data_IF_060159419666
#
_entry.id   IF_060159419666
#
_cell.length_a   1.000
_cell.length_b   1.000
_cell.length_c   1.000
_cell.angle_alpha   90.00
_cell.angle_beta   90.00
_cell.angle_gamma   90.00
#
_symmetry.space_group_name_H-M   'P 1'
#
loop_
_entity.id
_entity.type
_entity.pdbx_description
1 polymer ?
#
# COMPACT_ATOMS: atom_id res chain seq x y z
N UNK A 1 -20.34 38.00 61.84
CA UNK A 1 -19.19 37.33 62.19
C UNK A 1 -20.03 36.00 61.12
N UNK A 2 -19.64 36.02 60.31
CA UNK A 2 -20.36 35.12 58.99
C UNK A 2 -19.02 34.27 58.44
N UNK A 3 -18.76 32.92 58.35
CA UNK A 3 -17.43 32.04 57.94
C UNK A 3 -18.34 31.47 56.77
N UNK A 4 -18.23 31.40 55.24
CA UNK A 4 -18.29 30.86 54.50
C UNK A 4 -17.49 29.10 54.34
N UNK A 5 -18.38 28.53 54.43
CA UNK A 5 -18.04 26.77 54.17
C UNK A 5 -17.58 27.22 52.83
N UNK A 6 -16.63 26.90 51.98
CA UNK A 6 -16.36 26.53 50.97
C UNK A 6 -16.00 25.47 50.41
N UNK A 7 -17.22 24.60 49.90
CA UNK A 7 -16.79 23.07 49.63
C UNK A 7 -16.03 22.93 47.94
N UNK A 8 -14.89 22.51 48.16
CA UNK A 8 -13.62 22.27 47.11
C UNK A 8 -14.28 20.87 46.30
N UNK A 9 -14.96 20.66 45.37
CA UNK A 9 -15.40 19.58 44.32
C UNK A 9 -14.33 19.10 43.55
N UNK A 10 -13.14 18.52 43.50
CA UNK A 10 -12.45 17.66 42.86
C UNK A 10 -13.19 16.65 42.11
N UNK A 11 -12.87 17.46 40.77
CA UNK A 11 -13.81 16.86 39.52
C UNK A 11 -12.36 15.98 39.03
N UNK A 12 -12.64 14.54 39.54
CA UNK A 12 -11.10 14.16 38.54
C UNK A 12 -11.82 13.61 37.29
N UNK A 13 -11.19 14.21 36.33
CA UNK A 13 -10.88 14.08 35.03
C UNK A 13 -10.40 12.34 34.69
N UNK A 14 -11.58 11.78 34.44
CA UNK A 14 -11.15 9.96 33.85
C UNK A 14 -10.20 10.48 32.38
N UNK A 15 -9.57 10.71 32.06
CA UNK A 15 -8.39 10.04 30.65
C UNK A 15 -9.16 9.20 30.13
N UNK A 16 -9.82 9.05 29.14
CA UNK A 16 -10.54 7.88 28.50
C UNK A 16 -9.10 7.06 28.41
N UNK A 17 -9.04 5.66 28.61
CA UNK A 17 -8.36 4.57 28.70
C UNK A 17 -8.47 4.36 27.04
N UNK A 18 -7.42 4.22 26.55
CA UNK A 18 -7.31 3.46 25.22
C UNK A 18 -7.93 1.93 25.54
N UNK A 19 -9.40 1.59 24.90
CA UNK A 19 -9.32 0.45 24.34
C UNK A 19 -8.71 -0.14 23.72
N UNK A 20 -7.57 -0.97 23.89
CA UNK A 20 -6.72 -1.51 22.89
C UNK A 20 -7.65 -2.50 22.24
N UNK A 21 -7.95 -2.56 20.93
CA UNK A 21 -8.65 -3.61 19.51
C UNK A 21 -8.31 -5.18 20.37
N UNK A 22 -9.21 -5.64 20.72
CA UNK A 22 -9.10 -6.98 21.28
C UNK A 22 -8.88 -8.09 19.64
N UNK A 23 -7.69 -8.35 19.51
CA UNK A 23 -7.30 -9.67 18.98
C UNK A 23 -7.59 -10.74 19.10
N UNK A 24 -8.32 -11.34 20.04
CA UNK A 24 -7.95 -12.62 20.76
C UNK A 24 -8.10 -13.95 20.31
N UNK A 25 -9.13 -14.05 19.10
CA UNK A 25 -10.22 -15.08 18.09
C UNK A 25 -9.34 -15.30 16.87
N UNK A 26 -9.18 -17.09 17.07
CA UNK A 26 -8.90 -17.80 15.92
C UNK A 26 -9.88 -17.28 14.62
N UNK A 27 -9.42 -16.95 13.94
CA UNK A 27 -10.33 -16.57 12.63
C UNK A 27 -11.15 -18.01 12.22
N UNK A 28 -12.52 -17.97 12.36
CA UNK A 28 -13.77 -18.48 11.89
C UNK A 28 -13.53 -18.91 10.82
N UNK A 29 -14.37 -19.76 9.67
CA UNK A 29 -14.77 -19.71 8.47
C UNK A 29 -15.85 -18.65 7.97
N UNK A 30 -15.96 -18.25 7.02
CA UNK A 30 -16.72 -16.93 6.62
C UNK A 30 -18.00 -17.15 6.55
N UNK A 31 -18.94 -16.34 7.63
CA UNK A 31 -20.10 -16.19 7.39
C UNK A 31 -20.55 -15.07 6.76
N UNK A 32 -21.42 -15.00 5.35
CA UNK A 32 -21.38 -14.60 4.51
C UNK A 32 -22.78 -13.14 4.68
N UNK A 33 -23.49 -14.07 6.16
CA UNK A 33 -24.65 -13.07 6.43
C UNK A 33 -24.24 -11.86 7.50
N UNK A 34 -23.35 -12.22 8.33
CA UNK A 34 -22.59 -11.85 8.95
C UNK A 34 -21.25 -10.38 8.78
N UNK A 35 -20.30 -11.10 7.60
CA UNK A 35 -19.85 -10.24 6.50
C UNK A 35 -19.89 -9.37 6.08
N UNK A 36 -20.71 -8.68 5.79
CA UNK A 36 -21.32 -7.45 4.77
C UNK A 36 -20.25 -5.68 4.90
N UNK A 37 -20.14 -5.19 3.40
CA UNK A 37 -19.65 -4.28 3.30
C UNK A 37 -20.88 -3.22 3.87
N UNK A 38 -19.53 -2.10 4.03
CA UNK A 38 -18.18 -1.62 4.07
C UNK A 38 -17.50 -2.41 4.79
N UNK A 39 -17.91 -2.91 6.14
CA UNK A 39 -16.36 -3.14 6.97
C UNK A 39 -15.64 -4.69 7.21
N UNK A 40 -16.53 -5.55 6.07
CA UNK A 40 -16.43 -6.75 6.05
C UNK A 40 -16.43 -7.50 4.24
N UNK A 41 -15.35 -8.49 3.98
CA UNK A 41 -15.69 -9.04 2.92
C UNK A 41 -14.61 -9.98 2.88
N UNK A 42 -15.32 -11.40 2.69
CA UNK A 42 -14.75 -12.66 2.68
C UNK A 42 -14.11 -13.06 1.55
N UNK A 43 -12.75 -13.88 1.27
CA UNK A 43 -11.48 -13.84 0.77
C UNK A 43 -12.06 -14.81 -0.36
N UNK A 44 -13.18 -15.53 0.17
CA UNK A 44 -13.41 -16.82 -0.84
C UNK A 44 -15.22 -16.34 -1.98
N UNK A 45 -15.62 -15.03 -1.49
CA UNK A 45 -16.70 -14.33 -2.59
C UNK A 45 -15.59 -13.70 -3.32
N UNK A 46 -15.39 -14.53 -5.22
CA UNK A 46 -14.93 -13.72 -6.18
C UNK A 46 -15.85 -12.99 -7.05
N UNK A 47 -16.78 -12.88 -6.55
CA UNK A 47 -17.58 -11.78 -7.60
C UNK A 47 -17.52 -10.32 -7.15
N UNK A 48 -17.60 -9.48 -8.18
CA UNK A 48 -17.17 -7.88 -7.92
C UNK A 48 -18.26 -7.72 -6.69
N UNK A 49 -17.61 -6.80 -6.00
CA UNK A 49 -18.33 -6.16 -5.31
C UNK A 49 -19.62 -5.48 -4.93
N UNK A 50 -20.38 -5.36 -3.75
CA UNK A 50 -21.79 -4.57 -4.54
C UNK A 50 -22.79 -5.28 -5.35
N UNK A 51 -22.85 -6.80 -5.78
CA UNK A 51 -23.86 -7.31 -6.88
C UNK A 51 -23.35 -7.06 -8.33
N UNK A 52 -22.28 -6.23 -8.53
CA UNK A 52 -22.01 -5.65 -10.20
C UNK A 52 -21.78 -6.98 -10.89
N UNK A 53 -22.38 -7.36 -11.87
CA UNK A 53 -21.88 -7.71 -13.02
C UNK A 53 -20.57 -7.13 -13.51
N UNK A 54 -19.39 -8.46 -13.99
CA UNK A 54 -18.33 -8.28 -14.51
C UNK A 54 -18.39 -6.66 -15.47
N UNK A 55 -19.43 -7.12 -16.36
CA UNK A 55 -19.78 -6.35 -17.56
C UNK A 55 -19.81 -4.82 -16.53
N UNK A 56 -20.22 -4.42 -15.77
CA UNK A 56 -20.89 -3.60 -15.27
C UNK A 56 -19.58 -2.97 -14.34
N UNK A 57 -18.59 -3.39 -14.22
CA UNK A 57 -17.42 -3.15 -13.11
C UNK A 57 -16.48 -2.45 -13.93
N UNK A 58 -15.55 -1.60 -13.24
CA UNK A 58 -14.62 -0.65 -13.80
C UNK A 58 -13.45 -1.59 -13.64
N UNK A 59 -12.68 -1.92 -14.54
CA UNK A 59 -11.31 -2.25 -13.94
C UNK A 59 -10.23 -1.95 -13.27
N UNK A 60 -9.28 -2.07 -12.17
CA UNK A 60 -8.61 -1.31 -11.86
C UNK A 60 -7.25 -1.78 -12.02
N UNK A 61 -6.80 -0.82 -11.87
CA UNK A 61 -5.01 -1.58 -12.16
C UNK A 61 -4.30 -0.35 -10.83
N UNK A 62 -3.69 -1.08 -10.23
CA UNK A 62 -2.79 -0.41 -8.97
C UNK A 62 -1.46 -0.74 -9.39
N UNK A 63 -0.79 0.33 -9.58
CA UNK A 63 1.04 0.61 -9.70
C UNK A 63 1.58 0.74 -8.21
N UNK A 64 2.52 0.02 -7.86
CA UNK A 64 3.24 0.22 -6.78
C UNK A 64 4.82 0.21 -7.16
N UNK A 65 5.33 1.41 -6.27
CA UNK A 65 6.67 1.05 -6.00
C UNK A 65 7.39 0.80 -4.80
N UNK A 66 8.33 -0.17 -4.68
CA UNK A 66 8.93 -0.30 -3.34
C UNK A 66 10.02 0.23 -3.15
N UNK A 67 10.21 0.36 -1.89
CA UNK A 67 12.06 1.15 -1.14
C UNK A 67 12.24 2.03 -1.25
N UNK A 68 13.17 2.77 -1.57
CA UNK A 68 13.76 4.17 -0.82
C UNK A 68 13.35 5.49 -2.38
N UNK A 69 12.97 6.51 -1.65
CA UNK A 69 12.91 7.45 -2.47
C UNK A 69 14.32 8.15 -2.79
N UNK A 70 14.60 8.16 -4.16
CA UNK A 70 15.96 9.04 -4.44
C UNK A 70 15.80 10.19 -5.59
N UNK A 71 16.76 10.73 -5.79
CA UNK A 71 16.54 11.62 -7.01
C UNK A 71 16.61 11.15 -8.18
N UNK A 72 17.36 9.81 -8.42
CA UNK A 72 17.10 9.20 -9.79
C UNK A 72 16.16 8.10 -9.79
N UNK A 73 15.43 7.20 -9.02
CA UNK A 73 14.09 6.42 -8.94
C UNK A 73 13.16 7.94 -9.34
N UNK A 74 13.14 8.89 -8.37
CA UNK A 74 11.72 10.08 -8.70
C UNK A 74 11.42 10.27 -10.32
N UNK A 75 13.17 10.53 -10.91
CA UNK A 75 12.43 10.73 -12.28
C UNK A 75 12.42 9.58 -12.77
N UNK A 76 12.67 8.18 -12.63
CA UNK A 76 11.88 6.68 -13.18
C UNK A 76 10.21 6.69 -13.37
N UNK A 77 9.73 7.48 -11.89
CA UNK A 77 8.64 7.12 -11.59
C UNK A 77 7.78 7.87 -11.88
N UNK A 78 8.25 9.39 -12.05
CA UNK A 78 7.49 10.12 -13.18
C UNK A 78 7.48 9.97 -14.31
N UNK A 79 8.73 9.36 -15.28
CA UNK A 79 8.22 8.86 -16.68
C UNK A 79 7.53 8.12 -16.92
N UNK A 80 7.68 6.92 -15.54
CA UNK A 80 6.37 6.22 -15.57
C UNK A 80 5.03 6.67 -15.73
N UNK A 81 4.38 7.17 -15.15
CA UNK A 81 2.98 8.06 -14.96
C UNK A 81 2.38 9.27 -15.65
N UNK A 82 3.31 9.80 -15.97
CA UNK A 82 3.54 11.20 -16.86
C UNK A 82 2.53 11.02 -18.04
N UNK A 83 1.23 11.84 -18.21
CA UNK A 83 0.92 11.79 -19.23
C UNK A 83 -0.61 11.47 -19.60
N UNK A 84 -0.91 10.67 -18.39
CA UNK A 84 -1.76 9.67 -19.05
C UNK A 84 -3.15 10.13 -17.45
N UNK A 85 -3.90 10.04 -18.05
CA UNK A 85 -5.33 10.80 -17.21
C UNK A 85 -6.47 9.36 -17.27
N UNK A 86 -7.40 9.04 -16.10
CA UNK A 86 -8.09 8.12 -15.84
C UNK A 86 -9.71 8.93 -16.25
N UNK A 87 -10.69 7.69 -17.03
CA UNK A 87 -11.41 8.40 -17.30
C UNK A 87 -12.29 9.99 -17.47
N UNK A 88 -12.36 10.04 -15.91
CA UNK A 88 -12.68 11.67 -15.49
C UNK A 88 -11.84 12.32 -15.77
N UNK A 89 -10.93 12.82 -16.23
CA UNK A 89 -9.77 13.45 -16.84
C UNK A 89 -8.77 13.98 -15.54
N UNK A 90 -8.78 12.95 -14.42
CA UNK A 90 -7.52 13.02 -13.01
C UNK A 90 -6.66 11.91 -13.92
N UNK A 91 -5.20 12.82 -13.23
CA UNK A 91 -4.06 12.31 -13.44
C UNK A 91 -4.03 10.78 -13.60
N UNK A 92 -3.20 9.59 -13.33
CA UNK A 92 -3.09 8.35 -12.92
C UNK A 92 -2.64 8.66 -11.73
N UNK A 93 -2.41 8.06 -10.91
CA UNK A 93 -1.61 7.80 -9.65
C UNK A 93 -1.41 6.35 -9.38
N UNK A 94 -0.14 6.14 -8.75
CA UNK A 94 0.72 5.31 -8.11
C UNK A 94 0.80 4.84 -6.44
N UNK A 95 1.09 4.22 -5.68
CA UNK A 95 1.39 3.89 -4.71
C UNK A 95 2.45 3.40 -4.36
N UNK A 96 3.67 4.39 -3.07
CA UNK A 96 4.95 4.10 -2.81
C UNK A 96 4.97 3.46 -1.55
N UNK A 97 5.10 2.42 -0.98
CA UNK A 97 5.87 1.73 -0.36
C UNK A 97 7.30 1.87 0.02
N UNK A 98 7.24 2.80 1.37
CA UNK A 98 8.57 3.89 1.63
C UNK A 98 9.03 2.98 2.70
N UNK A 99 10.48 2.48 2.38
CA UNK A 99 11.64 2.31 3.37
C UNK A 99 12.10 3.65 3.80
N UNK A 100 12.89 3.31 5.36
CA UNK A 100 13.49 5.11 5.41
C UNK A 100 14.95 5.07 5.03
N UNK A 101 15.65 3.88 4.97
CA UNK A 101 17.49 4.17 4.68
C UNK A 101 17.29 4.96 3.38
N UNK A 102 17.88 6.09 2.72
CA UNK A 102 18.93 6.40 1.88
C UNK A 102 17.26 7.56 1.01
N UNK A 103 15.79 7.56 1.60
CA UNK A 103 14.87 8.28 1.67
C UNK A 103 14.91 9.65 1.58
N UNK A 104 14.48 10.37 0.43
CA UNK A 104 14.41 11.78 0.06
C UNK A 104 13.26 12.02 0.62
N UNK A 105 12.92 12.82 2.01
CA UNK A 105 11.58 12.69 2.44
C UNK A 105 10.79 14.14 1.67
N UNK A 106 11.57 15.26 1.10
CA UNK A 106 11.09 16.27 0.25
C UNK A 106 10.67 15.66 -1.15
N UNK A 107 11.14 14.88 -1.84
CA UNK A 107 10.83 14.12 -3.03
C UNK A 107 9.57 13.35 -2.98
N UNK A 108 9.84 12.27 -1.73
CA UNK A 108 8.13 11.84 -0.84
C UNK A 108 7.20 12.76 -0.79
N UNK A 109 7.38 13.92 -0.34
CA UNK A 109 6.36 14.80 0.12
C UNK A 109 5.86 15.38 -1.64
N UNK A 110 6.81 15.34 -2.32
CA UNK A 110 6.19 16.47 -4.20
C UNK A 110 5.71 14.92 -4.52
N UNK A 111 5.92 13.49 -4.32
CA UNK A 111 4.94 12.59 -4.97
C UNK A 111 3.61 12.56 -4.45
N UNK A 112 3.73 12.77 -2.72
CA UNK A 112 2.27 13.01 -2.46
C UNK A 112 1.63 13.83 -2.69
N UNK A 113 2.63 15.44 -3.35
CA UNK A 113 1.60 16.35 -3.57
C UNK A 113 0.96 16.75 -5.29
N UNK A 114 1.67 15.58 -5.58
CA UNK A 114 1.27 14.90 -7.37
C UNK A 114 -0.01 14.06 -7.25
N UNK A 115 -0.49 13.75 -5.95
CA UNK A 115 -1.57 12.89 -5.82
C UNK A 115 -1.26 11.21 -5.47
N UNK A 116 -0.14 10.92 -5.67
CA UNK A 116 -0.01 9.86 -5.27
C UNK A 116 0.39 9.19 -3.78
N UNK A 117 -0.38 7.94 -3.80
CA UNK A 117 -0.28 7.28 -2.07
C UNK A 117 1.26 7.03 -1.54
N UNK A 118 1.33 7.53 -0.61
CA UNK A 118 2.36 6.90 0.40
C UNK A 118 2.51 5.89 1.56
N UNK A 119 2.91 5.29 1.34
CA UNK A 119 2.62 3.61 2.43
C UNK A 119 3.63 3.54 3.55
N UNK A 120 3.97 2.07 3.86
CA UNK A 120 5.07 1.94 5.07
C UNK A 120 5.27 0.36 4.21
N UNK A 121 7.10 0.89 3.95
CA UNK A 121 7.67 -0.37 4.02
C UNK A 121 8.94 -0.56 4.74
N UNK A 122 8.35 -0.73 6.12
CA UNK A 122 9.21 -0.63 7.54
C UNK A 122 10.90 0.60 7.47
N UNK A 123 10.95 0.50 8.51
CA UNK A 123 12.17 1.37 8.94
C UNK A 123 13.62 0.76 7.93
N UNK A 124 13.55 -0.32 8.40
CA UNK A 124 15.03 -1.24 8.02
C UNK A 124 15.20 -1.54 7.16
N UNK A 125 13.79 -1.83 6.21
CA UNK A 125 14.44 -3.14 5.02
C UNK A 125 15.42 -3.93 5.52
N UNK A 126 15.42 -4.63 6.51
CA UNK A 126 16.75 -5.15 6.48
C UNK A 126 17.05 -6.64 6.29
N UNK A 127 18.39 -6.65 5.90
CA UNK A 127 18.46 -8.68 5.42
C UNK A 127 19.36 -9.05 6.94
N UNK A 128 19.13 -10.44 6.40
CA UNK A 128 18.42 -11.16 6.06
C UNK A 128 16.65 -11.26 6.16
N UNK A 129 16.53 -11.97 5.51
CA UNK A 129 14.91 -12.37 5.24
C UNK A 129 14.36 -13.17 6.98
N UNK A 130 15.31 -13.94 7.08
CA UNK A 130 15.11 -14.42 8.65
C UNK A 130 14.62 -13.85 9.39
N UNK A 131 14.93 -12.33 9.40
CA UNK A 131 14.58 -11.57 10.28
C UNK A 131 13.41 -11.27 10.76
N UNK A 132 12.62 -11.20 9.27
CA UNK A 132 11.39 -10.69 9.53
C UNK A 132 10.23 -12.19 9.68
N UNK A 133 11.05 -13.46 9.83
CA UNK A 133 10.26 -14.83 9.51
C UNK A 133 9.91 -14.99 11.18
N UNK A 134 11.19 -14.60 11.77
CA UNK A 134 11.44 -14.97 13.22
C UNK A 134 10.85 -13.50 14.43
N UNK A 135 10.46 -12.28 13.66
CA UNK A 135 10.38 -11.16 14.07
C UNK A 135 9.54 -11.33 15.26
N UNK A 136 9.34 -11.12 16.54
CA UNK A 136 8.31 -10.30 17.80
C UNK A 136 7.94 -9.18 17.15
N UNK A 137 6.60 -9.52 18.02
CA UNK A 137 5.45 -8.32 17.80
C UNK A 137 6.07 -7.18 17.52
N UNK A 138 6.71 -6.96 18.86
CA UNK A 138 7.45 -5.59 19.18
C UNK A 138 8.42 -4.95 18.31
N UNK A 139 9.21 -6.05 17.45
CA UNK A 139 10.31 -5.98 16.77
C UNK A 139 9.56 -5.02 15.27
N UNK A 140 8.20 -6.02 15.09
CA UNK A 140 7.36 -5.66 13.82
C UNK A 140 6.58 -4.83 13.73
N UNK A 141 5.75 -3.92 15.71
CA UNK A 141 5.47 -2.97 15.76
C UNK A 141 6.42 -1.38 15.33
N UNK A 142 7.67 -2.30 16.14
CA UNK A 142 8.62 -0.59 16.08
C UNK A 142 8.94 -0.43 14.87
N UNK A 143 8.72 -1.31 13.55
CA UNK A 143 8.97 -1.35 12.40
C UNK A 143 8.13 -0.48 11.31
N UNK A 144 7.32 -0.87 11.83
CA UNK A 144 5.82 -0.47 10.95
C UNK A 144 5.63 0.97 12.01
N UNK A 145 5.71 1.34 13.18
CA UNK A 145 4.91 2.55 13.57
C UNK A 145 6.07 3.14 13.63
N UNK A 146 6.84 3.04 13.50
CA UNK A 146 8.03 4.08 13.46
C UNK A 146 8.20 4.27 12.01
N UNK A 147 8.01 3.53 10.76
CA UNK A 147 8.26 4.37 9.72
C UNK A 147 6.99 5.02 9.47
N UNK A 148 5.75 4.70 9.85
CA UNK A 148 4.84 5.81 9.80
C UNK A 148 5.00 6.98 10.57
N UNK A 149 5.93 7.18 11.69
CA UNK A 149 5.69 7.93 12.38
C UNK A 149 7.14 8.87 11.38
N UNK A 150 8.42 8.14 11.28
CA UNK A 150 8.94 8.83 10.26
C UNK A 150 8.19 9.63 8.95
N UNK A 151 7.74 8.94 8.60
CA UNK A 151 7.39 9.44 7.13
C UNK A 151 6.35 10.47 7.47
N UNK A 152 5.21 10.59 8.40
CA UNK A 152 4.37 11.42 9.36
C UNK A 152 5.45 12.96 9.69
N UNK A 153 7.00 12.97 10.34
CA UNK A 153 7.50 13.85 10.50
C UNK A 153 8.31 14.43 9.55
N UNK A 154 9.09 13.43 8.63
CA UNK A 154 9.94 14.17 7.22
C UNK A 154 9.46 14.91 6.04
N UNK A 155 8.13 14.05 6.08
CA UNK A 155 7.00 14.97 4.86
C UNK A 155 5.62 15.68 5.18
N UNK A 156 5.66 15.72 6.87
CA UNK A 156 4.60 16.80 7.49
C UNK A 156 3.53 16.40 7.04
N UNK A 157 3.10 14.89 6.66
CA UNK A 157 1.84 14.65 6.49
C UNK A 157 1.04 14.56 7.51
N UNK A 158 -0.15 14.21 7.67
CA UNK A 158 -0.64 13.14 8.83
C UNK A 158 -0.62 12.09 9.01
N UNK A 159 -0.35 11.68 9.89
CA UNK A 159 -0.70 10.27 10.50
C UNK A 159 -1.47 9.33 9.44
N UNK A 160 -2.67 9.85 9.70
CA UNK A 160 -3.54 8.97 9.34
C UNK A 160 -3.68 9.00 7.85
N UNK A 161 -2.74 9.77 6.65
CA UNK A 161 -3.16 9.42 5.70
C UNK A 161 -2.23 8.71 5.31
N UNK A 162 -0.88 7.82 5.99
CA UNK A 162 -0.66 6.50 5.69
C UNK A 162 -0.67 5.13 6.16
N UNK A 163 -1.84 4.54 5.23
CA UNK A 163 -2.76 3.64 5.92
C UNK A 163 -2.25 2.30 5.52
N UNK A 164 -1.13 2.27 4.09
CA UNK A 164 -0.74 1.05 3.77
C UNK A 164 -0.10 0.42 4.15
N UNK A 165 0.22 -1.01 4.07
CA UNK A 165 1.57 -1.59 4.32
C UNK A 165 2.07 -2.67 3.60
N UNK A 166 3.55 -2.71 3.39
CA UNK A 166 3.80 -3.76 2.63
C UNK A 166 5.47 -4.59 3.09
N UNK A 167 5.24 -5.98 3.54
CA UNK A 167 6.23 -6.73 4.33
C UNK A 167 7.60 -6.62 2.95
N UNK A 168 8.69 -6.32 3.73
CA UNK A 168 10.07 -6.59 3.38
C UNK A 168 9.82 -8.15 2.61
N UNK A 169 10.44 -8.05 1.49
CA UNK A 169 10.83 -9.04 0.64
C UNK A 169 9.21 -9.74 0.54
N UNK A 170 7.91 -9.61 0.82
CA UNK A 170 6.77 -10.19 0.97
C UNK A 170 6.60 -11.50 2.11
N UNK A 171 8.17 -10.75 3.02
CA UNK A 171 7.93 -12.23 3.99
C UNK A 171 6.98 -11.54 5.21
N UNK A 172 5.83 -12.43 4.79
CA UNK A 172 4.52 -12.35 6.46
C UNK A 172 4.70 -12.88 7.45
N UNK A 173 3.80 -12.17 8.48
CA UNK A 173 3.58 -12.93 9.46
C UNK A 173 2.46 -12.95 10.69
N UNK A 174 1.86 -13.54 11.40
CA UNK A 174 0.68 -13.81 11.98
C UNK A 174 1.23 -11.90 13.06
N UNK A 175 2.48 -11.64 13.57
CA UNK A 175 3.01 -10.82 13.81
C UNK A 175 2.68 -9.16 14.04
N UNK A 176 2.99 -9.63 12.26
CA UNK A 176 2.78 -8.40 11.04
C UNK A 176 1.67 -7.84 11.47
N UNK A 177 1.13 -8.60 11.18
CA UNK A 177 -0.85 -8.75 11.00
C UNK A 177 -1.51 -7.70 12.69
N UNK A 178 -1.01 -8.33 13.33
CA UNK A 178 -1.68 -8.23 14.81
C UNK A 178 -0.49 -6.49 14.78
N UNK A 179 0.75 -6.04 14.57
CA UNK A 179 0.99 -5.03 14.68
C UNK A 179 0.15 -3.83 13.96
N UNK A 180 -0.24 -4.11 12.74
CA UNK A 180 -0.76 -3.57 11.48
C UNK A 180 -2.20 -3.19 11.99
N UNK A 181 -3.02 -4.30 12.76
CA UNK A 181 -4.69 -4.20 13.58
C UNK A 181 -4.55 -3.15 14.73
N UNK A 182 -3.56 -3.46 15.83
CA UNK A 182 -3.31 -2.17 16.53
C UNK A 182 -2.97 -1.06 16.61
N UNK A 183 -2.74 -0.65 15.73
CA UNK A 183 -1.72 0.24 15.13
C UNK A 183 -3.08 1.44 13.90
N UNK A 184 -3.85 0.24 13.73
CA UNK A 184 -4.58 1.03 12.76
C UNK A 184 -4.34 1.10 11.05
N UNK A 185 -3.65 0.40 10.64
CA UNK A 185 -3.55 0.36 9.26
C UNK A 185 -4.73 0.01 8.71
N UNK A 186 -5.05 0.33 7.01
CA UNK A 186 -6.58 -0.10 6.82
C UNK A 186 -5.64 -1.21 6.13
N UNK A 187 -4.93 -1.37 5.16
CA UNK A 187 -4.35 -2.63 4.57
C UNK A 187 -2.83 -2.90 4.64
N UNK A 188 -2.83 -4.29 4.10
CA UNK A 188 -2.26 -4.75 3.68
C UNK A 188 -1.58 -5.12 2.39
N UNK A 189 -0.95 -5.33 1.61
CA UNK A 189 -0.23 -5.37 0.36
C UNK A 189 0.78 -6.63 0.14
N UNK A 190 1.33 -7.42 0.97
CA UNK A 190 2.09 -8.45 1.09
C UNK A 190 1.93 -10.00 0.70
N UNK A 191 0.81 -10.32 0.52
CA UNK A 191 0.57 -11.69 1.07
C UNK A 191 0.40 -12.62 -1.04
N UNK A 192 1.47 -12.89 -1.39
CA UNK A 192 0.80 -13.34 -2.56
C UNK A 192 0.20 -14.58 -3.15
N UNK A 193 -0.21 -14.58 -3.99
CA UNK A 193 -0.82 -15.69 -4.15
C UNK A 193 -0.54 -16.25 -6.08
N UNK A 194 0.20 -16.87 -6.50
CA UNK A 194 0.02 -18.04 -7.55
C UNK A 194 -1.09 -19.30 -7.83
N UNK A 195 -2.05 -19.41 -6.87
CA UNK A 195 -3.23 -19.91 -6.90
C UNK A 195 -4.51 -19.30 -7.61
N UNK A 196 -4.56 -18.38 -7.03
CA UNK A 196 -6.32 -17.74 -7.34
C UNK A 196 -5.79 -16.46 -8.02
N UNK A 197 -5.30 -16.65 -9.53
CA UNK A 197 -5.32 -15.58 -10.75
C UNK A 197 -6.09 -16.46 -11.52
N UNK A 198 -6.77 -16.83 -11.47
CA UNK A 198 -7.84 -17.09 -12.62
C UNK A 198 -9.18 -18.12 -12.03
N UNK A 199 -10.87 -17.46 -11.86
CA UNK A 199 -10.65 -16.06 -11.51
C UNK A 199 -9.31 -15.35 -10.28
N UNK A 200 -8.94 -14.37 -10.70
CA UNK A 200 -8.18 -13.59 -9.41
C UNK A 200 -9.14 -13.33 -8.33
N UNK A 201 -8.53 -13.12 -7.49
CA UNK A 201 -8.98 -13.17 -6.03
C UNK A 201 -9.30 -11.45 -5.91
N UNK A 202 -10.13 -10.72 -5.06
CA UNK A 202 -10.51 -9.40 -4.93
C UNK A 202 -9.97 -9.49 -3.47
N UNK A 203 -9.95 -8.10 -3.33
CA UNK A 203 -9.93 -7.65 -2.10
C UNK A 203 -10.30 -8.16 -0.42
N UNK A 204 -9.96 -8.85 0.41
CA UNK A 204 -10.97 -8.75 1.36
C UNK A 204 -10.64 -8.51 2.90
N UNK A 205 -11.00 -9.04 3.89
CA UNK A 205 -11.07 -8.36 5.12
C UNK A 205 -10.38 -9.51 5.80
N UNK A 206 -9.65 -9.28 7.27
CA UNK A 206 -9.28 -10.77 8.21
C UNK A 206 -10.36 -11.11 8.98
N UNK A 207 -11.60 -10.25 8.97
CA UNK A 207 -13.07 -10.57 9.90
C UNK A 207 -12.84 -12.37 10.23
N UNK A 208 -12.87 -13.43 8.37
CA UNK A 208 -12.20 -14.34 9.08
C UNK A 208 -11.30 -14.79 8.04
N UNK A 209 -11.74 -16.28 8.13
CA UNK A 209 -10.62 -17.25 7.86
C UNK A 209 -10.49 -16.65 6.37
N UNK A 210 -9.37 -16.61 6.12
CA UNK A 210 -8.56 -16.44 4.50
C UNK A 210 -8.65 -17.83 4.21
N UNK A 211 -9.18 -18.41 2.76
CA UNK A 211 -8.89 -19.24 2.00
C UNK A 211 -7.88 -18.78 0.82
N UNK A 212 -7.09 -17.85 0.87
CA UNK A 212 -5.71 -17.62 0.04
C UNK A 212 -4.42 -18.23 0.56
N UNK A 213 -3.59 -19.25 0.12
CA UNK A 213 -2.18 -20.04 -0.28
C UNK A 213 -1.80 -19.08 0.11
N UNK A 214 -0.48 -19.87 1.12
CA UNK A 214 0.44 -19.36 1.85
C UNK A 214 1.96 -19.36 1.03
N UNK A 215 2.26 -19.43 0.32
CA UNK A 215 3.50 -19.05 -0.44
C UNK A 215 4.67 -19.04 0.21
N UNK A 216 4.75 -17.59 0.91
CA UNK A 216 5.43 -16.75 1.34
C UNK A 216 5.52 -16.25 3.34
N UNK A 217 6.17 -16.64 3.92
CA UNK A 217 6.01 -16.70 5.28
C UNK A 217 5.27 -17.20 5.87
N UNK A 218 4.60 -16.72 6.70
CA UNK A 218 3.39 -17.52 7.94
C UNK A 218 2.03 -16.52 7.94
N UNK A 219 1.40 -17.05 7.14
CA UNK A 219 0.09 -16.18 7.04
C UNK A 219 -0.89 -16.00 7.89
N UNK A 220 -1.76 -15.30 8.58
CA UNK A 220 -2.35 -14.98 10.05
C UNK A 220 -3.38 -15.97 9.52
N UNK A 221 -3.67 -16.66 10.85
CA UNK A 221 -4.49 -17.02 11.16
C UNK A 221 -5.80 -16.65 12.52
N UNK A 222 -5.57 -15.57 12.95
CA UNK A 222 -6.66 -15.05 14.06
C UNK A 222 -6.99 -14.05 12.93
N UNK A 223 -8.25 -13.58 13.76
CA UNK A 223 -9.24 -12.72 13.26
C UNK A 223 -8.63 -11.24 13.41
N UNK A 224 -8.84 -10.11 12.23
CA UNK A 224 -7.92 -9.10 12.70
C UNK A 224 -9.65 -7.69 11.67
N UNK A 225 -10.57 -8.20 12.51
CA UNK A 225 -11.77 -6.96 12.21
C UNK A 225 -11.65 -6.00 11.19
N UNK A 226 -12.27 -6.23 10.06
CA UNK A 226 -11.67 -4.76 9.01
C UNK A 226 -10.28 -3.97 8.59
N UNK A 227 -9.31 -5.20 9.30
CA UNK A 227 -8.13 -5.02 8.37
C UNK A 227 -7.88 -5.92 6.95
N UNK A 228 -7.91 -4.75 5.88
CA UNK A 228 -7.77 -5.56 4.19
C UNK A 228 -6.56 -6.37 4.27
N UNK A 229 -6.62 -6.63 3.18
CA UNK A 229 -6.32 -7.41 2.74
C UNK A 229 -6.13 -7.70 1.23
N UNK A 230 -5.57 -6.77 0.21
CA UNK A 230 -5.24 -6.58 -0.75
C UNK A 230 -4.52 -8.08 -1.34
N UNK A 231 -4.64 -8.48 -2.43
CA UNK A 231 -4.11 -9.91 -2.77
C UNK A 231 -2.60 -9.82 -3.77
N UNK A 232 -1.22 -10.22 -3.54
CA UNK A 232 -0.89 -10.18 -4.40
C UNK A 232 -0.40 -11.17 -5.69
N UNK A 233 -1.43 -10.84 -6.51
CA UNK A 233 -1.67 -11.66 -7.62
C UNK A 233 -0.70 -11.81 -8.31
N UNK A 234 0.04 -13.28 -8.63
CA UNK A 234 0.58 -13.41 -9.19
C UNK A 234 0.92 -13.71 -10.68
N UNK A 235 1.98 -12.67 -11.15
CA UNK A 235 1.83 -12.79 -13.15
C UNK A 235 2.31 -13.82 -13.43
N UNK A 236 1.61 -14.49 -14.80
CA UNK A 236 1.87 -15.37 -15.33
C UNK A 236 2.73 -14.92 -16.43
N UNK A 237 3.81 -15.52 -16.95
CA UNK A 237 4.82 -15.22 -18.29
C UNK A 237 4.11 -15.74 -19.70
N UNK A 238 5.17 -15.28 -20.63
CA UNK A 238 4.38 -15.51 -21.62
C UNK A 238 4.03 -17.04 -22.64
N UNK A 239 4.26 -17.77 -21.52
CA UNK A 239 4.35 -19.16 -21.72
C UNK A 239 3.02 -19.89 -20.81
N UNK A 240 2.34 -19.13 -20.61
CA UNK A 240 0.82 -19.65 -19.16
C UNK A 240 1.22 -20.02 -17.98
N UNK A 241 2.24 -19.75 -17.06
CA UNK A 241 3.21 -20.11 -16.17
C UNK A 241 3.30 -19.22 -15.02
N UNK A 242 2.69 -19.30 -13.72
CA UNK A 242 3.09 -18.57 -12.47
C UNK A 242 4.59 -17.73 -12.97
N UNK A 243 4.80 -17.27 -12.74
CA UNK A 243 5.98 -16.24 -12.95
C UNK A 243 6.57 -15.30 -11.46
N UNK A 244 5.77 -14.82 -10.48
CA UNK A 244 5.92 -14.04 -9.43
C UNK A 244 5.03 -12.91 -9.01
N UNK A 245 4.57 -12.18 -8.02
CA UNK A 245 4.19 -11.26 -7.43
C UNK A 245 4.86 -10.02 -7.79
N UNK A 246 6.12 -9.75 -8.23
CA UNK A 246 7.05 -8.83 -8.38
C UNK A 246 7.07 -8.54 -9.91
N UNK A 247 6.40 -7.80 -10.68
CA UNK A 247 7.51 -7.63 -12.32
C UNK A 247 8.81 -8.31 -12.01
N UNK A 248 10.04 -7.46 -11.45
CA UNK A 248 11.25 -7.68 -11.49
C UNK A 248 11.90 -9.20 -11.13
N UNK A 249 10.87 -9.80 -10.84
CA UNK A 249 11.04 -11.51 -10.36
C UNK A 249 10.54 -12.56 -11.43
N UNK A 250 9.58 -11.89 -11.78
CA UNK A 250 9.11 -12.27 -13.47
C UNK A 250 9.86 -12.79 -14.65
N UNK A 251 10.52 -11.78 -15.20
CA UNK A 251 11.08 -11.70 -16.32
C UNK A 251 11.93 -10.56 -16.31
N UNK A 252 13.08 -10.31 -15.29
CA UNK A 252 13.92 -9.09 -15.13
C UNK A 252 14.84 -8.71 -16.44
N UNK A 253 15.03 -9.95 -17.30
CA UNK A 253 15.77 -9.55 -18.82
C UNK A 253 15.30 -9.60 -20.10
N UNK A 254 13.35 -9.77 -19.82
CA UNK A 254 12.46 -9.51 -20.81
C UNK A 254 12.79 -8.08 -21.52
N UNK A 255 12.52 -7.94 -23.09
CA UNK A 255 12.79 -6.81 -23.71
C UNK A 255 11.68 -6.07 -23.63
N UNK A 256 11.47 -5.17 -24.37
CA UNK A 256 10.17 -4.17 -24.30
C UNK A 256 8.74 -5.01 -24.75
N UNK A 257 9.02 -5.84 -26.01
CA UNK A 257 7.92 -6.13 -26.29
C UNK A 257 7.65 -7.43 -25.44
N UNK A 258 8.25 -8.60 -24.86
CA UNK A 258 8.07 -9.50 -24.24
C UNK A 258 7.35 -8.61 -22.87
N UNK A 259 7.68 -7.74 -22.35
CA UNK A 259 7.02 -6.90 -21.07
C UNK A 259 6.01 -6.79 -21.16
N UNK A 260 5.37 -5.97 -22.75
CA UNK A 260 4.30 -5.67 -23.20
C UNK A 260 3.24 -6.61 -23.04
N UNK A 261 3.50 -7.90 -24.00
CA UNK A 261 2.74 -8.91 -24.08
C UNK A 261 2.52 -9.58 -22.46
N UNK A 262 3.35 -9.05 -21.93
CA UNK A 262 2.97 -10.08 -20.26
C UNK A 262 2.58 -9.36 -19.41
N UNK A 263 2.23 -7.64 -19.42
CA UNK A 263 1.56 -6.95 -19.09
C UNK A 263 0.00 -6.81 -19.23
N UNK A 264 0.01 -7.14 -20.80
CA UNK A 264 -1.44 -7.25 -22.06
C UNK A 264 -2.23 -8.46 -21.12
N UNK A 265 -1.45 -9.86 -21.19
CA UNK A 265 -1.77 -11.33 -20.94
C UNK A 265 -2.29 -11.08 -19.30
N UNK A 266 -1.69 -10.65 -18.32
CA UNK A 266 -2.02 -10.43 -17.40
C UNK A 266 -3.36 -8.99 -17.01
N UNK A 267 -3.15 -7.94 -17.77
CA UNK A 267 -4.55 -7.17 -17.72
C UNK A 267 -5.67 -7.99 -18.32
N UNK A 268 -5.35 -9.19 -19.52
CA UNK A 268 -6.55 -9.33 -19.93
C UNK A 268 -7.22 -10.86 -18.89
N UNK A 269 -6.33 -11.52 -17.91
CA UNK A 269 -6.46 -12.28 -17.26
C UNK A 269 -8.31 -12.02 -16.04
N UNK A 270 -7.97 -10.28 -15.65
CA UNK A 270 -8.75 -9.27 -15.12
C UNK A 270 -9.64 -8.98 -15.62
N UNK A 271 -9.97 -8.50 -16.92
CA UNK A 271 -10.23 -7.45 -17.54
C UNK A 271 -11.51 -8.36 -18.08
N UNK A 272 -11.57 -9.85 -18.36
CA UNK A 272 -12.50 -10.67 -18.84
C UNK A 272 -12.70 -11.45 -18.60
N UNK A 273 -12.08 -11.58 -16.97
CA UNK A 273 -12.72 -13.01 -15.88
C UNK A 273 -14.22 -11.86 -14.90
N UNK A 274 -13.80 -11.84 -13.91
CA UNK A 274 -14.33 -11.23 -12.91
C UNK A 274 -13.92 -9.13 -12.47
N UNK A 275 -12.87 -9.02 -13.22
CA UNK A 275 -12.92 -7.48 -13.24
C UNK A 275 -11.63 -7.55 -11.54
N UNK A 276 -11.36 -8.45 -10.84
CA UNK A 276 -10.82 -8.23 -9.29
C UNK A 276 -9.65 -7.23 -9.98
N UNK A 277 -8.66 -6.09 -8.96
CA UNK A 277 -7.67 -5.22 -9.16
C UNK A 277 -6.42 -5.92 -9.91
N UNK A 278 -6.09 -5.54 -10.92
CA UNK A 278 -4.41 -5.95 -11.76
C UNK A 278 -3.72 -5.11 -10.98
N UNK A 279 -2.81 -5.69 -10.39
CA UNK A 279 -1.44 -5.10 -9.16
C UNK A 279 0.08 -5.19 -10.74
N UNK A 280 0.52 -4.01 -10.76
CA UNK A 280 1.76 -3.90 -11.32
C UNK A 280 2.50 -3.17 -10.10
N UNK A 281 3.44 -4.19 -9.73
CA UNK A 281 4.32 -4.26 -8.55
C UNK A 281 6.06 -4.24 -8.74
N UNK A 282 7.11 -3.21 -8.69
CA UNK A 282 8.09 -3.27 -9.65
C UNK A 282 9.31 -2.21 -8.28
N UNK A 283 9.95 -2.75 -8.28
CA UNK A 283 11.48 -1.85 -7.86
C UNK A 283 12.16 -1.38 -8.79
N UNK A 284 12.23 0.32 -8.22
CA UNK A 284 12.57 1.04 -9.43
C UNK A 284 13.80 0.33 -10.12
N UNK A 285 14.52 -0.40 -9.55
CA UNK A 285 15.42 -1.15 -10.30
C UNK A 285 15.09 -2.09 -11.71
N UNK A 286 13.89 -2.22 -11.55
CA UNK A 286 13.11 -2.91 -12.46
C UNK A 286 13.45 -2.34 -14.28
N UNK A 287 13.55 -1.09 -13.46
CA UNK A 287 13.71 -0.05 -15.04
C UNK A 287 15.13 0.29 -15.70
N UNK A 288 15.90 -0.10 -14.92
CA UNK A 288 17.69 -0.62 -14.85
C UNK A 288 17.87 -1.36 -15.58
N UNK A 289 17.56 -2.72 -15.07
CA UNK A 289 18.03 -4.35 -15.11
C UNK A 289 18.11 -4.36 -16.59
N UNK A 290 17.54 -3.93 -17.83
CA UNK A 290 16.69 -4.33 -18.71
C UNK A 290 16.40 -2.94 -19.67
N UNK A 291 16.76 -2.90 -20.88
CA UNK A 291 16.41 -1.40 -22.11
C UNK A 291 14.97 -1.84 -22.35
N UNK A 292 14.26 -1.23 -22.51
CA UNK A 292 13.03 -1.22 -22.62
C UNK A 292 11.67 -1.28 -22.21
N UNK A 293 11.64 -1.22 -20.29
CA UNK A 293 10.84 -1.84 -19.52
C UNK A 293 9.94 -0.53 -19.22
N UNK A 294 10.78 0.61 -19.27
CA UNK A 294 10.06 1.59 -19.65
C UNK A 294 9.38 2.18 -20.59
N UNK A 295 9.62 1.51 -21.87
CA UNK A 295 8.95 1.32 -22.88
C UNK A 295 7.54 0.63 -22.92
N UNK A 296 7.99 -0.51 -22.40
CA UNK A 296 6.56 -1.15 -22.66
C UNK A 296 5.87 -0.63 -21.50
N UNK A 297 6.00 -0.71 -20.48
CA UNK A 297 4.88 0.28 -19.49
C UNK A 297 4.12 1.68 -20.02
N UNK A 298 4.97 2.38 -20.86
CA UNK A 298 4.23 3.27 -20.70
C UNK A 298 3.46 3.28 -22.23
N UNK A 299 3.69 2.07 -23.20
CA UNK A 299 2.92 1.49 -24.55
C UNK A 299 1.42 0.97 -23.78
N UNK A 300 2.13 0.37 -22.89
CA UNK A 300 0.80 -0.26 -21.98
C UNK A 300 -0.32 0.59 -21.55
N UNK A 301 0.18 1.39 -20.62
CA UNK A 301 -0.57 2.67 -20.48
C UNK A 301 -1.42 3.41 -21.44
N UNK A 302 -0.63 3.70 -22.58
CA UNK A 302 -1.49 3.88 -23.66
C UNK A 302 -2.28 3.25 -23.88
N UNK A 303 -2.37 1.97 -23.92
CA UNK A 303 -3.64 1.15 -24.46
C UNK A 303 -4.67 1.43 -23.22
N UNK A 304 -4.46 1.18 -21.58
CA UNK A 304 -5.60 1.16 -20.94
C UNK A 304 -5.73 2.24 -20.92
N UNK A 305 -5.37 3.65 -21.07
CA UNK A 305 -6.27 5.23 -20.65
C UNK A 305 -6.14 5.33 -21.86
N UNK A 306 -6.84 4.32 -23.16
CA UNK A 306 -7.91 4.45 -23.86
C UNK A 306 -8.89 3.97 -23.69
N UNK A 307 -9.40 3.46 -22.39
CA UNK A 307 -10.58 3.01 -22.51
C UNK A 307 -11.04 3.68 -21.21
N UNK A 308 -12.72 3.97 -21.34
CA UNK A 308 -13.48 5.06 -20.40
C UNK A 308 -14.29 3.74 -19.48
N UNK A 309 -13.79 2.56 -19.18
CA UNK A 309 -14.03 1.70 -18.15
C UNK A 309 -12.66 1.03 -17.52
N UNK A 310 -11.43 1.34 -17.45
CA UNK A 310 -10.60 1.20 -17.23
C UNK A 310 -9.59 2.64 -15.95
N UNK A 311 -9.37 1.84 -14.73
CA UNK A 311 -9.00 3.34 -13.98
C UNK A 311 -7.59 2.41 -13.34
N UNK A 312 -6.76 3.69 -13.56
CA UNK A 312 -4.64 3.26 -12.41
C UNK A 312 -5.39 4.19 -11.28
N UNK A 313 -5.47 3.46 -10.39
CA UNK A 313 -5.49 4.03 -9.06
C UNK A 313 -4.36 3.76 -7.72
N UNK A 314 -4.51 4.73 -6.80
CA UNK A 314 -3.84 4.35 -5.62
C UNK A 314 -4.41 2.79 -4.62
N UNK A 315 -3.81 2.50 -4.23
CA UNK A 315 -3.96 1.10 -3.04
C UNK A 315 -5.03 1.33 -2.22
N UNK A 316 -5.11 2.62 -1.24
CA UNK A 316 -6.45 3.29 -0.81
C UNK A 316 -7.41 3.65 -1.88
N UNK A 317 -7.25 4.13 -2.93
CA UNK A 317 -8.93 4.21 -3.71
C UNK A 317 -9.13 2.90 -4.08
N UNK A 318 -8.92 1.93 -4.50
CA UNK A 318 -9.30 0.39 -4.32
C UNK A 318 -9.91 0.34 -3.57
N UNK A 319 -9.61 0.48 -2.04
CA UNK A 319 -10.25 -0.01 -0.70
C UNK A 319 -11.36 0.86 -0.81
N UNK A 320 -11.53 2.40 -0.77
CA UNK A 320 -12.54 2.94 -0.78
C UNK A 320 -13.53 2.47 -1.56
N UNK A 321 -13.48 2.10 -2.84
CA UNK A 321 -14.06 1.38 -3.86
C UNK A 321 -14.74 0.23 -3.86
N UNK A 322 -13.96 -0.54 -2.94
CA UNK A 322 -14.05 -1.91 -1.82
C UNK A 322 -15.28 -2.26 -1.05
N UNK A 323 -15.02 -0.92 -0.28
CA UNK A 323 -16.33 -0.60 0.41
C UNK A 323 -17.07 0.29 0.02
N UNK A 324 -17.32 0.89 -0.80
CA UNK A 324 -18.91 1.74 -1.63
C UNK A 324 -18.53 1.55 -3.11
N UNK A 325 -19.19 0.11 -3.41
CA UNK A 325 -18.68 -0.12 -5.29
C UNK A 325 -19.50 0.65 -5.72
N UNK A 326 -18.83 1.12 -7.02
CA UNK A 326 -19.58 2.09 -8.41
C UNK A 326 -19.20 1.31 -8.94
N UNK A 327 -20.20 1.39 -10.01
CA UNK A 327 -20.73 0.63 -11.64
C UNK A 327 -19.60 1.46 -12.50
N UNK A 328 -19.41 1.29 -13.61
CA UNK A 328 -19.00 1.90 -14.43
C UNK A 328 -19.64 3.32 -14.95
N UNK A 329 -20.36 3.85 -15.12
CA UNK A 329 -21.14 4.91 -14.92
C UNK A 329 -20.96 6.16 -13.70
N UNK A 330 -20.99 5.44 -12.37
CA UNK A 330 -21.32 6.05 -11.06
C UNK A 330 -19.78 6.15 -10.90
N UNK A 331 -18.63 5.73 -11.31
CA UNK A 331 -17.31 5.47 -11.30
C UNK A 331 -16.31 6.93 -11.81
N UNK A 332 -17.12 7.75 -12.37
CA UNK A 332 -16.35 9.03 -12.89
C UNK A 332 -16.94 9.74 -12.05
N UNK A 333 -18.24 9.99 -11.41
CA UNK A 333 -18.50 10.80 -10.65
C UNK A 333 -18.17 10.16 -9.16
N UNK A 334 -17.35 9.06 -8.62
CA UNK A 334 -17.14 8.96 -7.00
C UNK A 334 -15.80 9.38 -6.47
N UNK A 335 -16.42 10.31 -5.36
CA UNK A 335 -15.47 11.36 -4.90
C UNK A 335 -14.12 10.32 -4.18
N UNK A 336 -14.21 9.45 -3.97
CA UNK A 336 -12.96 8.77 -3.70
C UNK A 336 -11.90 8.85 -4.72
N UNK A 337 -12.42 8.50 -6.18
CA UNK A 337 -11.50 8.69 -7.40
C UNK A 337 -11.48 10.02 -7.72
N UNK A 338 -12.15 11.15 -7.70
CA UNK A 338 -12.23 12.38 -7.38
C UNK A 338 -10.38 13.04 -8.04
N UNK A 339 -10.52 14.25 -8.90
CA UNK A 339 -8.87 14.58 -9.00
C UNK A 339 -8.44 15.48 -7.66
N UNK A 340 -7.25 14.57 -6.96
CA UNK A 340 -6.62 15.06 -5.72
C UNK A 340 -6.36 16.27 -5.40
N UNK A 341 -6.77 17.99 -4.98
CA UNK A 341 -5.89 18.51 -4.57
C UNK A 341 -5.89 18.40 -3.59
N UNK A 342 -4.23 18.61 -3.80
CA UNK A 342 -2.85 18.52 -2.62
C UNK A 342 -2.04 19.80 -2.52
N UNK A 343 -1.81 20.05 -1.05
CA UNK A 343 -0.66 21.44 -0.90
C UNK A 343 0.40 21.21 -1.90
N UNK A 344 1.13 21.72 -2.17
CA UNK A 344 2.71 21.93 -2.60
C UNK A 344 3.22 21.77 -1.50
N UNK A 345 5.01 21.38 -1.91
CA UNK A 345 5.65 20.89 -0.76
C UNK A 345 5.92 21.75 0.04
N UNK A 346 6.15 21.92 1.55
CA UNK A 346 6.10 22.91 2.35
C UNK A 346 7.30 23.77 1.98
N UNK A 347 8.51 23.21 1.44
CA UNK A 347 9.85 24.31 1.26
C UNK A 347 9.91 23.52 -0.49
N UNK A 348 10.98 25.04 -0.75
CA UNK A 348 11.45 24.55 -2.24
C UNK A 348 13.01 24.15 -2.57
N UNK A 349 13.32 24.11 -1.17
CA UNK A 349 15.01 23.78 -0.80
C UNK A 349 14.84 23.14 0.09
N UNK A 350 15.08 21.92 0.26
CA UNK A 350 15.32 20.63 1.18
C UNK A 350 16.19 21.18 2.50
N UNK A 351 16.49 21.36 3.47
CA UNK A 351 17.59 21.14 4.58
C UNK A 351 17.91 19.27 4.00
N UNK A 352 19.62 19.14 3.82
CA UNK A 352 20.02 17.88 3.74
C UNK A 352 20.57 17.64 5.08
N UNK A 353 20.02 16.92 5.70
CA UNK A 353 20.76 16.47 7.05
C UNK A 353 21.58 15.03 7.24
N UNK A 354 22.92 15.38 7.64
CA UNK A 354 24.24 14.27 7.41
C UNK A 354 24.07 13.91 8.85
N UNK A 355 24.30 12.20 8.42
CA UNK A 355 24.64 11.47 9.58
C UNK A 355 25.53 10.70 9.63
N UNK A 356 26.37 10.41 10.55
CA UNK A 356 27.75 9.16 10.44
C UNK A 356 27.46 8.12 11.15
N UNK A 357 26.34 8.09 11.73
CA UNK A 357 25.83 6.85 12.80
C UNK A 357 24.22 7.19 12.50
N UNK A 358 24.07 5.44 12.30
CA UNK A 358 24.74 4.55 12.22
C UNK A 358 25.84 4.20 11.42
N UNK A 359 25.23 5.07 10.26
CA UNK A 359 26.60 4.63 8.94
C UNK A 359 26.08 6.20 8.23
N UNK A 360 26.95 6.46 7.19
CA UNK A 360 26.56 7.76 6.25
C UNK A 360 25.63 7.76 5.66
N UNK A 361 25.00 8.51 5.91
CA UNK A 361 23.27 8.97 5.35
C UNK A 361 23.15 10.19 5.25
N UNK A 362 22.18 10.89 4.03
CA UNK A 362 22.02 12.50 3.36
C UNK A 362 20.55 12.04 3.43
N UNK A 363 20.02 12.58 4.45
CA UNK A 363 18.51 12.61 4.38
C UNK A 363 17.75 13.98 4.24
N UNK A 364 17.31 14.21 2.98
CA UNK A 364 16.40 15.85 2.60
C UNK A 364 15.19 15.54 3.28
N UNK A 365 15.35 16.73 3.15
CA UNK A 365 14.00 17.34 4.60
C UNK A 365 13.07 18.64 4.23
N UNK A 366 11.86 18.93 4.04
CA UNK A 366 11.65 20.34 4.79
C UNK A 366 11.32 20.70 6.05
N UNK A 367 11.52 19.14 7.01
CA UNK A 367 11.44 19.84 8.25
C UNK A 367 12.94 19.86 8.56
N UNK A 368 13.20 20.43 10.09
CA UNK A 368 14.25 20.37 10.97
C UNK A 368 15.17 18.89 11.08
N UNK A 369 16.10 18.93 10.86
CA UNK A 369 16.89 18.01 11.16
C UNK A 369 17.21 17.33 12.07
N UNK A 370 16.55 16.47 12.75
CA UNK A 370 16.40 15.56 13.64
C UNK A 370 18.33 15.43 14.34
N UNK A 371 18.39 15.24 15.68
CA UNK A 371 19.57 15.34 16.01
C UNK A 371 20.18 13.75 15.86
N UNK A 372 19.73 12.69 16.04
CA UNK A 372 19.90 11.74 15.22
C UNK A 372 19.40 11.08 13.94
N UNK A 373 20.08 9.66 13.42
CA UNK A 373 19.13 9.29 12.27
C UNK A 373 18.00 8.87 12.92
N UNK A 374 17.04 8.78 12.04
CA UNK A 374 15.44 8.31 13.11
C UNK A 374 15.84 6.73 13.01
N UNK A 375 14.93 5.86 14.05
CA UNK A 375 15.66 4.43 13.70
C UNK A 375 13.82 3.46 14.24
N UNK A 376 13.66 2.12 14.30
CA UNK A 376 12.68 1.84 15.00
C UNK A 376 12.21 1.71 16.01
N UNK A 377 13.34 2.45 17.45
CA UNK A 377 13.20 2.15 18.59
C UNK A 377 13.22 4.02 18.91
N UNK A 378 13.84 4.77 17.82
CA UNK A 378 13.82 6.22 17.81
C UNK A 378 13.85 6.89 16.78
N UNK A 379 12.00 6.87 16.47
CA UNK A 379 11.36 7.54 15.48
C UNK A 379 11.30 8.77 14.91
N UNK A 380 11.25 9.28 15.84
CA UNK A 380 11.68 10.71 15.31
C UNK A 380 13.23 11.74 16.01
N UNK A 381 13.72 10.86 16.11
CA UNK A 381 15.79 11.21 15.96
C UNK A 381 15.50 12.34 17.37
N UNK A 382 15.37 12.06 18.24
CA UNK A 382 15.52 13.36 19.23
C UNK A 382 16.83 12.75 20.29
#
# INVERSE_FOLDING_TARGET
MSQRLLTAFLFLATVPGFQGKSYSNVAEKCDLEKCQPPNCRCSDDFQPPGGLSPALTPQIIMITFDDDITVINYEQYKDAVKGFTNPNGCPITATFFISHNYTNYYLAEKLHSEGHELADHTVTHRTPTTYWEDATYEEWESEITGEREILHKLTGLPSSTIKGFRAPFLEITEHQYQALYTNNFTYDLSWPTGRYYNPPMYPYTLDYRSIQDCPVGKCPVMSYPGLWVVPNIDLMDGNGNVCGAMMDACNPTGNSTQWYETMLLNFQYHYHSNKAPFGLHAHSAWFSQSTGHMEALRKFLTLVASRDDVWVLTVSQVIEWMKNPQDVNGANGFPAWDCLTRPKPRCTTPNVCHYTTPQDFYMPTCSDCPKHFPSPTNPDGE
#
